data_IF_512615355729
#
_entry.id   IF_512615355729
#
_cell.length_a   1.000
_cell.length_b   1.000
_cell.length_c   1.000
_cell.angle_alpha   90.00
_cell.angle_beta   90.00
_cell.angle_gamma   90.00
#
_symmetry.space_group_name_H-M   'P 1'
#
loop_
_entity.id
_entity.type
_entity.pdbx_description
1 polymer ?
#
# COMPACT_ATOMS: atom_id res chain seq x y z
N UNK A 1 -12.04 27.95 -46.12
CA UNK A 1 -12.15 28.44 -45.00
C UNK A 1 -11.30 27.33 -44.34
N UNK A 2 -10.71 27.92 -43.78
CA UNK A 2 -9.50 26.34 -42.43
C UNK A 2 -10.45 27.20 -40.96
N UNK A 3 -10.65 25.92 -40.43
CA UNK A 3 -11.19 26.10 -38.98
C UNK A 3 -9.83 26.36 -38.08
N UNK A 4 -9.84 27.44 -37.21
CA UNK A 4 -9.02 27.43 -36.00
C UNK A 4 -9.33 27.23 -35.38
N UNK A 5 -8.33 25.90 -34.88
CA UNK A 5 -8.40 25.25 -33.40
C UNK A 5 -8.79 26.10 -32.09
N UNK A 6 -9.00 25.68 -30.84
CA UNK A 6 -9.54 26.25 -29.74
C UNK A 6 -8.72 26.53 -29.04
N UNK A 7 -8.40 27.58 -28.34
CA UNK A 7 -7.28 28.56 -27.70
C UNK A 7 -7.49 28.20 -26.44
N UNK A 8 -6.40 27.14 -25.43
CA UNK A 8 -6.53 27.01 -24.34
C UNK A 8 -6.38 27.96 -23.47
N UNK A 9 -7.68 28.49 -22.53
CA UNK A 9 -7.50 29.98 -21.70
C UNK A 9 -6.65 29.67 -20.89
N UNK A 10 -5.48 30.06 -20.25
CA UNK A 10 -5.05 30.30 -18.86
C UNK A 10 -5.13 30.77 -18.31
N UNK A 11 -5.92 30.88 -17.63
CA UNK A 11 -6.06 31.26 -16.19
C UNK A 11 -6.03 30.20 -14.87
N UNK A 12 -5.14 30.88 -13.62
CA UNK A 12 -4.73 30.01 -12.70
C UNK A 12 -3.76 30.69 -11.85
N UNK A 13 -4.41 31.82 -10.79
CA UNK A 13 -4.31 32.05 -9.42
C UNK A 13 -3.27 31.22 -8.91
N UNK A 14 -2.14 31.92 -8.49
CA UNK A 14 -0.79 31.78 -7.47
C UNK A 14 -1.73 31.04 -6.54
N UNK A 15 -2.48 29.89 -6.09
CA UNK A 15 -3.19 29.81 -4.59
C UNK A 15 -1.56 28.91 -4.25
N UNK A 16 -1.49 29.51 -2.75
CA UNK A 16 -0.25 28.26 -2.01
C UNK A 16 -0.89 26.88 -3.04
N UNK A 17 0.68 26.36 -3.08
CA UNK A 17 0.93 25.23 -3.46
C UNK A 17 0.40 24.12 -2.00
N UNK A 18 -0.80 23.30 -2.06
CA UNK A 18 -1.34 22.49 -1.20
C UNK A 18 0.27 21.44 -1.01
N UNK A 19 0.62 21.31 0.29
CA UNK A 19 1.84 20.16 0.95
C UNK A 19 2.08 19.12 0.00
N UNK A 20 2.99 18.96 -1.03
CA UNK A 20 3.32 18.00 -2.28
C UNK A 20 3.03 16.50 -0.76
N UNK A 21 2.26 16.03 -0.85
CA UNK A 21 2.09 14.43 -0.79
C UNK A 21 1.15 13.59 0.12
N UNK A 22 1.30 12.66 0.63
CA UNK A 22 0.37 11.88 2.03
C UNK A 22 0.47 12.66 3.02
N UNK A 23 0.01 12.89 3.60
CA UNK A 23 -0.27 13.51 5.17
C UNK A 23 -1.05 12.56 6.05
N UNK A 24 -0.96 13.32 7.09
CA UNK A 24 -2.09 12.43 8.03
C UNK A 24 -2.91 13.76 8.70
N UNK A 25 -3.97 13.12 9.60
CA UNK A 25 -5.31 14.01 9.74
C UNK A 25 -5.71 13.11 11.53
N UNK A 26 -6.19 14.13 12.48
CA UNK A 26 -7.07 12.79 13.26
C UNK A 26 -8.32 13.16 12.29
N UNK A 27 -8.99 11.98 12.91
CA UNK A 27 -10.20 11.57 12.73
C UNK A 27 -11.69 12.41 13.32
N UNK A 28 -12.53 12.43 12.94
CA UNK A 28 -13.60 13.24 13.61
C UNK A 28 -13.97 13.30 14.69
N UNK A 29 -13.74 11.85 15.09
CA UNK A 29 -14.17 11.53 16.54
C UNK A 29 -13.14 11.94 17.35
N UNK A 30 -11.72 12.22 17.21
CA UNK A 30 -10.67 11.96 17.94
C UNK A 30 -9.77 11.04 18.36
N UNK A 31 -10.41 9.97 17.92
CA UNK A 31 -9.58 8.71 18.46
C UNK A 31 -8.26 8.41 17.69
N UNK A 32 -8.68 8.41 16.19
CA UNK A 32 -7.69 7.77 15.28
C UNK A 32 -7.20 9.17 14.35
N UNK A 33 -6.25 8.28 13.31
CA UNK A 33 -5.57 9.34 12.49
C UNK A 33 -5.65 8.45 10.91
N UNK A 34 -5.73 9.07 10.52
CA UNK A 34 -6.38 8.94 8.78
C UNK A 34 -5.44 9.59 7.92
N UNK A 35 -4.65 8.50 6.90
CA UNK A 35 -4.33 9.38 5.88
C UNK A 35 -4.81 10.24 5.28
N UNK A 36 -4.16 11.06 4.33
CA UNK A 36 -4.78 12.34 3.69
C UNK A 36 -3.94 12.41 2.35
N UNK A 37 -4.71 11.63 1.37
CA UNK A 37 -3.72 11.85 -0.33
C UNK A 37 -4.24 12.95 -0.80
N UNK A 38 -2.95 13.81 -1.75
CA UNK A 38 -2.64 15.25 -2.43
C UNK A 38 -4.04 15.11 -3.30
N UNK A 39 -4.22 16.24 -3.67
CA UNK A 39 -5.36 16.80 -4.63
C UNK A 39 -5.28 16.04 -5.95
N UNK A 40 -4.20 15.39 -6.46
CA UNK A 40 -4.10 14.87 -7.55
C UNK A 40 -4.50 12.97 -7.44
N UNK A 41 -4.89 12.84 -6.28
CA UNK A 41 -5.63 11.26 -6.19
C UNK A 41 -6.96 11.48 -6.29
N UNK A 42 -6.98 12.64 -5.04
CA UNK A 42 -9.28 12.90 -5.58
C UNK A 42 -9.53 13.52 -6.78
N UNK A 43 -8.79 13.83 -7.54
CA UNK A 43 -9.22 13.89 -9.20
C UNK A 43 -9.04 13.02 -9.71
N UNK A 44 -9.03 11.80 -9.26
CA UNK A 44 -8.46 10.71 -10.13
C UNK A 44 -9.63 9.63 -9.64
N UNK A 45 -10.14 9.90 -8.41
CA UNK A 45 -11.13 9.08 -8.33
C UNK A 45 -11.91 8.19 -8.95
N UNK A 46 -12.99 8.61 -10.25
CA UNK A 46 -12.97 8.53 -11.18
C UNK A 46 -12.31 7.50 -12.02
N UNK A 47 -11.26 7.95 -12.29
CA UNK A 47 -10.68 6.61 -13.01
C UNK A 47 -9.96 5.54 -12.40
N UNK A 48 -9.64 6.26 -11.34
CA UNK A 48 -9.63 4.61 -10.15
C UNK A 48 -10.85 3.45 -10.15
N UNK A 49 -11.44 4.10 -10.12
CA UNK A 49 -13.29 3.49 -10.31
C UNK A 49 -13.01 2.66 -11.76
N UNK A 50 -13.24 3.17 -12.77
CA UNK A 50 -12.68 2.40 -13.96
C UNK A 50 -11.56 1.45 -13.62
N UNK A 51 -10.45 1.68 -13.22
CA UNK A 51 -9.56 0.54 -13.03
C UNK A 51 -9.67 -0.50 -12.69
N UNK A 52 -10.67 -0.53 -11.22
CA UNK A 52 -10.94 -1.70 -10.68
C UNK A 52 -12.01 -2.31 -11.52
N UNK A 53 -12.77 -1.71 -12.34
CA UNK A 53 -14.18 -2.52 -13.06
C UNK A 53 -13.09 -3.52 -13.91
N UNK A 54 -12.35 -2.90 -14.91
CA UNK A 54 -11.21 -3.34 -15.72
C UNK A 54 -10.38 -4.69 -15.40
N UNK A 55 -10.13 -4.39 -13.88
CA UNK A 55 -9.49 -5.69 -13.21
C UNK A 55 -10.64 -6.47 -13.04
N UNK A 56 -11.96 -6.19 -12.26
CA UNK A 56 -12.79 -7.13 -12.02
C UNK A 56 -13.36 -7.97 -14.04
N UNK A 57 -13.18 -7.24 -14.60
CA UNK A 57 -13.36 -7.95 -15.84
C UNK A 57 -12.42 -8.67 -16.55
N UNK A 58 -10.96 -8.78 -15.47
CA UNK A 58 -9.92 -9.29 -16.07
C UNK A 58 -9.27 -9.23 -16.89
N UNK A 59 -9.82 -7.78 -17.22
CA UNK A 59 -8.70 -6.53 -18.59
C UNK A 59 -6.99 -5.92 -17.68
N UNK A 60 -6.51 -7.42 -17.38
CA UNK A 60 -5.47 -6.84 -16.68
C UNK A 60 -4.14 -6.08 -17.26
N UNK A 61 -4.07 -6.51 -19.14
CA UNK A 61 -2.98 -5.75 -19.35
C UNK A 61 -3.69 -3.97 -19.59
N UNK A 62 -4.84 -3.90 -19.53
CA UNK A 62 -5.18 -2.95 -20.03
C UNK A 62 -5.30 -1.85 -18.66
N UNK A 63 -5.45 -2.69 -17.53
CA UNK A 63 -5.57 -1.95 -15.89
C UNK A 63 -4.10 -1.57 -16.01
N UNK A 64 -2.74 -2.26 -16.17
CA UNK A 64 -1.58 -2.00 -15.87
C UNK A 64 -1.45 -0.91 -16.45
N UNK A 65 -1.64 -0.79 -17.51
CA UNK A 65 -1.25 0.57 -18.71
C UNK A 65 -1.89 2.11 -18.15
N UNK A 66 -2.90 1.66 -17.99
CA UNK A 66 -4.04 2.59 -17.40
C UNK A 66 -3.43 3.36 -15.66
N UNK A 67 -3.30 2.36 -14.85
CA UNK A 67 -2.33 2.06 -13.86
C UNK A 67 -0.76 3.18 -13.91
N UNK A 68 -0.49 2.64 -14.80
CA UNK A 68 1.04 3.55 -15.38
C UNK A 68 0.79 4.97 -15.62
N UNK A 69 -0.28 5.27 -16.35
CA UNK A 69 -0.63 6.79 -17.12
C UNK A 69 -1.36 7.11 -15.54
N UNK A 70 -1.99 6.96 -14.99
CA UNK A 70 -2.23 7.26 -13.48
C UNK A 70 -1.04 7.51 -12.72
N UNK A 71 0.13 7.16 -12.72
CA UNK A 71 1.16 7.22 -11.89
C UNK A 71 1.81 8.50 -12.65
N UNK A 72 1.84 8.28 -14.09
CA UNK A 72 2.70 9.11 -14.59
C UNK A 72 1.76 11.36 -14.10
N UNK A 73 1.19 10.86 -13.72
CA UNK A 73 -0.03 12.17 -13.49
C UNK A 73 0.28 12.76 -11.95
N UNK A 74 -0.11 11.52 -11.43
CA UNK A 74 -0.11 11.60 -9.54
C UNK A 74 0.94 10.01 -8.97
N UNK A 75 2.16 10.24 -8.87
CA UNK A 75 3.11 9.27 -8.37
C UNK A 75 2.51 8.79 -6.62
N UNK A 76 1.89 9.55 -6.37
CA UNK A 76 1.86 9.68 -4.85
C UNK A 76 0.32 9.20 -4.49
N UNK A 77 0.08 8.60 -5.40
CA UNK A 77 -1.18 7.12 -5.01
C UNK A 77 -0.93 5.96 -4.74
N UNK A 78 -1.16 5.82 -3.26
CA UNK A 78 -0.74 4.75 -2.78
C UNK A 78 -1.70 3.39 -3.36
N UNK A 79 -2.83 3.44 -3.81
CA UNK A 79 -3.69 2.41 -4.09
C UNK A 79 -3.07 1.80 -5.44
N UNK A 80 -2.99 3.11 -6.64
CA UNK A 80 -2.37 2.38 -8.21
C UNK A 80 -1.03 2.20 -7.47
N UNK A 81 -0.07 2.26 -6.50
CA UNK A 81 0.99 1.40 -6.50
C UNK A 81 0.62 0.01 -5.98
N UNK A 82 -0.23 -0.12 -4.85
CA UNK A 82 -0.90 -1.74 -4.56
C UNK A 82 -1.53 -2.34 -5.40
N UNK A 83 -2.09 -1.76 -6.14
CA UNK A 83 -3.10 -2.61 -7.67
C UNK A 83 -1.62 -2.92 -8.24
N UNK A 84 -0.92 -2.14 -8.93
CA UNK A 84 0.38 -2.63 -9.71
C UNK A 84 1.00 -3.74 -9.07
N UNK A 85 1.25 -3.81 -7.77
CA UNK A 85 1.91 -4.96 -7.40
C UNK A 85 1.33 -6.03 -7.55
N UNK A 86 -0.15 -5.93 -6.89
CA UNK A 86 -0.96 -7.20 -7.20
C UNK A 86 -1.00 -7.85 -8.35
N UNK A 87 -1.12 -7.01 -9.44
CA UNK A 87 -1.24 -7.58 -11.15
C UNK A 87 0.38 -7.99 -11.13
N UNK A 88 1.50 -7.33 -10.56
CA UNK A 88 2.83 -8.09 -10.98
C UNK A 88 2.69 -9.29 -10.12
N UNK A 89 2.32 -9.88 -9.11
CA UNK A 89 2.31 -10.55 -8.38
C UNK A 89 1.56 -11.88 -9.03
N UNK A 90 0.70 -11.43 -9.07
CA UNK A 90 -0.76 -12.57 -9.60
C UNK A 90 -1.12 -13.04 -10.95
N UNK A 91 -0.96 -11.90 -11.79
CA UNK A 91 -0.66 -12.13 -12.84
C UNK A 91 0.08 -12.70 -13.82
N UNK A 92 1.40 -11.71 -13.60
CA UNK A 92 2.50 -12.00 -14.17
C UNK A 92 3.58 -13.13 -13.27
N UNK A 93 3.29 -12.93 -12.26
CA UNK A 93 4.91 -13.88 -11.20
C UNK A 93 5.72 -13.57 -10.57
N UNK A 94 5.76 -11.79 -11.06
CA UNK A 94 6.92 -11.45 -11.13
C UNK A 94 7.14 -10.36 -9.90
N UNK A 95 7.42 -10.99 -8.76
CA UNK A 95 8.01 -10.96 -7.24
C UNK A 95 8.25 -9.55 -6.94
N UNK A 96 9.53 -9.78 -8.15
CA UNK A 96 10.89 -8.36 -7.50
C UNK A 96 9.93 -7.23 -7.97
N UNK A 97 8.93 -7.20 -9.41
CA UNK A 97 8.60 -6.01 -9.82
C UNK A 97 7.02 -5.62 -8.85
N UNK A 98 6.50 -6.53 -8.32
CA UNK A 98 5.51 -6.72 -7.20
C UNK A 98 6.03 -5.76 -5.88
N UNK A 99 7.19 -6.14 -5.14
CA UNK A 99 8.15 -5.58 -4.54
C UNK A 99 8.39 -4.27 -4.50
N UNK A 100 8.89 -3.76 -5.99
CA UNK A 100 9.00 -2.34 -6.06
C UNK A 100 7.99 -1.52 -6.03
N UNK A 101 6.56 -2.03 -6.36
CA UNK A 101 5.23 -1.67 -6.08
C UNK A 101 4.33 -1.59 -4.58
N UNK A 102 4.47 -2.08 -4.07
CA UNK A 102 4.37 -2.61 -2.65
C UNK A 102 5.55 -1.60 -1.60
N UNK A 103 6.29 -2.05 -2.31
CA UNK A 103 7.82 -0.86 -1.54
C UNK A 103 7.13 0.83 -1.14
N UNK A 104 6.88 0.89 -2.96
CA UNK A 104 6.50 2.76 -2.97
C UNK A 104 5.36 2.73 -2.52
N UNK A 105 4.41 2.24 -2.58
CA UNK A 105 3.23 3.00 -2.12
C UNK A 105 3.15 2.69 -0.35
N UNK A 106 3.77 1.77 0.12
CA UNK A 106 3.62 1.80 1.78
C UNK A 106 5.16 3.05 2.39
N UNK A 107 5.92 3.23 1.68
CA UNK A 107 7.00 4.42 1.78
C UNK A 107 5.80 5.38 1.69
N UNK A 108 5.87 5.97 0.90
CA UNK A 108 3.99 6.95 1.21
C UNK A 108 3.67 7.18 2.30
N UNK A 109 3.01 5.92 2.52
CA UNK A 109 2.48 5.88 3.93
C UNK A 109 3.33 6.49 5.34
N UNK A 110 4.38 5.92 5.09
CA UNK A 110 5.44 5.55 6.33
C UNK A 110 6.21 6.95 6.33
N UNK A 111 6.54 7.90 5.21
CA UNK A 111 7.11 8.84 5.28
C UNK A 111 5.90 10.01 5.78
N UNK A 112 4.67 10.00 5.60
CA UNK A 112 3.58 10.82 6.09
C UNK A 112 3.14 10.40 7.41
N UNK A 113 3.59 9.31 7.88
CA UNK A 113 3.93 8.82 9.72
C UNK A 113 4.45 9.68 10.32
N UNK A 114 5.72 9.19 9.51
CA UNK A 114 6.67 9.45 10.72
C UNK A 114 7.26 11.19 10.66
N UNK A 115 6.68 12.10 9.64
CA UNK A 115 6.27 13.40 9.25
C UNK A 115 5.56 14.07 10.82
N UNK A 116 4.73 12.74 10.90
CA UNK A 116 3.90 13.23 12.06
C UNK A 116 3.87 12.67 13.91
N UNK A 117 4.97 12.28 13.44
CA UNK A 117 5.86 11.61 14.93
C UNK A 117 5.03 10.14 14.77
N UNK A 118 4.59 9.27 13.91
CA UNK A 118 4.52 8.12 14.20
C UNK A 118 3.20 7.99 14.56
N UNK A 119 2.15 8.75 14.54
CA UNK A 119 1.03 8.95 15.56
C UNK A 119 -0.07 7.35 14.97
N UNK A 120 -0.33 7.07 16.36
CA UNK A 120 -1.43 5.69 16.34
C UNK A 120 -2.43 6.13 17.57
N UNK A 121 -3.98 5.13 17.15
CA UNK A 121 -4.06 4.28 16.53
C UNK A 121 -4.20 4.64 15.36
N UNK A 122 -3.76 3.61 14.08
CA UNK A 122 -3.96 3.95 12.42
C UNK A 122 -4.64 2.86 11.81
N UNK A 123 -6.16 2.64 11.84
CA UNK A 123 -7.28 1.75 11.82
C UNK A 123 -7.05 1.22 10.43
N UNK A 124 -6.67 -0.15 10.51
CA UNK A 124 -6.16 -0.86 9.47
C UNK A 124 -7.40 -0.98 8.13
N UNK A 125 -8.89 -1.09 8.81
CA UNK A 125 -9.93 -1.44 8.01
C UNK A 125 -10.52 0.32 7.23
N UNK A 126 -9.97 1.07 7.88
CA UNK A 126 -10.70 2.45 7.52
C UNK A 126 -10.41 3.03 5.68
N UNK A 127 -10.88 3.15 5.26
CA UNK A 127 -10.91 3.68 3.66
C UNK A 127 -9.54 4.27 3.47
N UNK A 128 -9.40 5.12 4.16
CA UNK A 128 -8.18 6.45 3.97
C UNK A 128 -7.07 5.34 3.93
N UNK A 129 -6.79 4.62 5.11
CA UNK A 129 -5.55 3.68 5.73
C UNK A 129 -5.75 2.47 4.73
N UNK A 130 -6.71 1.79 4.28
CA UNK A 130 -6.38 0.60 3.54
C UNK A 130 -5.56 0.21 2.50
N UNK A 131 -5.14 0.94 1.29
CA UNK A 131 -3.99 0.96 0.83
C UNK A 131 -2.76 0.78 1.18
N UNK A 132 -2.61 1.77 2.15
CA UNK A 132 -1.37 1.63 2.70
C UNK A 132 -0.76 0.41 3.25
N UNK A 133 -1.97 -0.21 4.05
CA UNK A 133 -1.86 -1.93 4.95
C UNK A 133 -1.91 -2.93 3.79
N UNK A 134 -2.85 -2.81 2.72
CA UNK A 134 -2.48 -3.76 1.64
C UNK A 134 -1.60 -3.40 0.86
N UNK A 135 -0.84 -2.22 1.11
CA UNK A 135 0.48 -2.38 0.29
C UNK A 135 1.80 -2.79 1.52
N UNK A 136 1.59 -2.49 2.29
CA UNK A 136 2.79 -3.29 3.54
C UNK A 136 2.43 -4.61 3.61
N UNK A 137 1.20 -5.45 3.63
CA UNK A 137 1.23 -6.77 3.74
C UNK A 137 2.00 -7.00 2.22
N UNK A 138 1.29 -6.41 1.17
CA UNK A 138 1.63 -7.07 -0.10
C UNK A 138 3.82 -6.73 -0.49
N UNK A 139 4.07 -5.85 0.35
CA UNK A 139 5.34 -5.83 0.77
C UNK A 139 5.84 -7.02 1.47
N UNK A 140 5.11 -7.34 2.46
CA UNK A 140 6.15 -8.09 3.53
C UNK A 140 5.93 -9.59 2.81
N UNK A 141 4.90 -10.15 1.58
CA UNK A 141 4.73 -11.35 1.52
C UNK A 141 6.00 -11.02 0.50
N UNK A 142 6.24 -10.21 -0.32
CA UNK A 142 7.11 -10.24 -1.80
C UNK A 142 8.61 -10.40 -0.81
N UNK A 143 8.74 -9.80 0.13
CA UNK A 143 10.36 -9.70 1.13
C UNK A 143 10.21 -11.37 1.71
N UNK A 144 9.49 -11.82 2.08
CA UNK A 144 9.16 -13.30 2.26
C UNK A 144 9.55 -14.42 1.13
N UNK A 145 9.03 -13.72 0.12
CA UNK A 145 9.04 -15.08 -0.99
C UNK A 145 10.60 -14.64 -2.20
N UNK A 146 11.37 -13.47 -1.27
CA UNK A 146 12.96 -13.22 -1.48
C UNK A 146 13.52 -13.75 -0.81
N UNK A 147 13.14 -14.45 0.13
CA UNK A 147 14.52 -14.98 1.07
C UNK A 147 15.00 -13.59 2.25
N UNK A 148 14.22 -12.09 2.19
CA UNK A 148 14.61 -10.96 2.97
C UNK A 148 13.46 -11.05 4.02
N UNK A 149 13.28 -11.74 5.09
CA UNK A 149 12.73 -12.34 5.87
C UNK A 149 13.01 -11.13 7.43
N UNK A 150 14.42 -10.74 7.60
CA UNK A 150 14.21 -9.43 8.76
C UNK A 150 13.63 -8.17 8.17
N UNK A 151 13.51 -7.99 7.01
CA UNK A 151 12.57 -7.03 6.35
C UNK A 151 11.48 -6.94 6.44
N UNK A 152 10.73 -8.26 5.70
CA UNK A 152 9.65 -8.61 6.26
C UNK A 152 8.68 -8.78 7.43
N UNK A 153 9.88 -8.89 8.45
CA UNK A 153 9.77 -8.79 9.67
C UNK A 153 9.43 -7.28 10.18
N UNK A 154 10.66 -6.59 9.81
CA UNK A 154 9.93 -4.96 10.36
C UNK A 154 9.01 -4.21 9.84
N UNK A 155 8.73 -4.99 8.56
CA UNK A 155 7.42 -4.11 7.74
C UNK A 155 6.04 -4.72 8.63
N UNK A 156 5.72 -5.99 9.15
CA UNK A 156 4.77 -6.24 9.92
C UNK A 156 4.46 -5.97 11.49
N UNK A 157 5.94 -5.96 11.82
CA UNK A 157 6.18 -4.97 13.14
C UNK A 157 5.47 -3.64 13.14
N UNK A 158 5.64 -2.74 11.75
CA UNK A 158 5.41 -1.26 11.83
C UNK A 158 4.07 -0.96 11.92
N UNK A 159 3.52 -2.24 10.82
CA UNK A 159 2.24 -2.55 9.98
C UNK A 159 1.41 -2.55 11.87
N UNK A 160 1.92 -3.86 12.89
CA UNK A 160 1.28 -3.68 13.84
C UNK A 160 1.26 -2.77 14.57
N UNK A 161 2.45 -1.76 15.00
CA UNK A 161 2.95 -0.63 15.69
C UNK A 161 1.70 0.26 15.28
N UNK A 162 1.43 0.66 13.92
CA UNK A 162 0.20 1.72 13.30
C UNK A 162 -1.37 0.99 13.66
N UNK A 163 -1.70 -0.21 13.90
CA UNK A 163 -2.70 -0.65 14.45
C UNK A 163 -2.67 -1.88 15.40
N UNK A 164 -2.85 -1.24 16.58
CA UNK A 164 -2.73 -2.36 17.85
C UNK A 164 -3.73 -3.33 17.74
N UNK A 165 -4.80 -2.87 17.38
CA UNK A 165 -6.30 -3.66 17.34
C UNK A 165 -6.10 -5.42 16.53
N UNK A 166 -5.24 -4.78 15.57
CA UNK A 166 -4.93 -6.26 15.20
C UNK A 166 -5.51 -6.78 13.91
N UNK A 167 -6.72 -5.86 13.10
CA UNK A 167 -8.15 -6.22 12.71
C UNK A 167 -7.44 -7.24 11.32
N UNK A 168 -6.06 -7.23 11.21
CA UNK A 168 -5.45 -8.29 9.54
C UNK A 168 -5.00 -9.40 9.87
N UNK A 169 -4.85 -9.45 11.48
CA UNK A 169 -4.19 -10.86 11.87
C UNK A 169 -2.85 -11.13 11.33
N UNK A 170 -1.51 -9.79 11.57
CA UNK A 170 -0.72 -9.77 11.40
C UNK A 170 0.13 -10.48 12.20
N UNK A 171 -0.26 -10.28 13.58
CA UNK A 171 1.14 -10.69 14.59
C UNK A 171 0.63 -12.38 14.31
N UNK A 172 -0.27 -13.07 14.04
CA UNK A 172 -0.17 -14.27 13.64
C UNK A 172 0.71 -14.67 12.44
N UNK A 173 0.94 -14.03 11.43
CA UNK A 173 1.27 -13.81 10.40
C UNK A 173 3.04 -13.59 11.22
N UNK A 174 3.82 -12.62 11.70
CA UNK A 174 5.01 -12.57 12.15
C UNK A 174 5.54 -13.93 12.80
N UNK A 175 4.51 -14.34 13.54
CA UNK A 175 5.43 -15.28 14.88
C UNK A 175 5.53 -16.37 13.52
N UNK A 176 4.95 -16.70 12.06
CA UNK A 176 4.84 -17.56 11.17
C UNK A 176 6.62 -16.88 10.43
N UNK A 177 6.53 -15.61 10.20
CA UNK A 177 7.88 -14.84 9.83
C UNK A 177 9.04 -15.40 10.55
N UNK A 178 8.44 -15.17 12.01
CA UNK A 178 10.00 -15.43 12.58
C UNK A 178 10.11 -16.95 12.81
N UNK A 179 9.17 -18.13 12.97
CA UNK A 179 9.36 -19.15 12.94
C UNK A 179 9.79 -19.78 11.68
N UNK A 180 9.82 -19.53 10.51
CA UNK A 180 10.40 -20.08 9.21
C UNK A 180 9.92 -21.40 9.19
N UNK A 181 10.93 -21.81 8.92
CA UNK A 181 10.43 -23.80 8.79
C UNK A 181 10.94 -24.52 9.98
N UNK A 182 11.57 -23.59 10.61
CA UNK A 182 12.10 -24.36 12.14
C UNK A 182 10.80 -25.78 12.72
N UNK A 183 11.47 -27.23 12.28
CA UNK A 183 10.97 -28.20 12.75
C UNK A 183 10.63 -28.11 14.42
N UNK A 184 8.92 -28.39 14.28
CA UNK A 184 8.61 -27.93 15.79
C UNK A 184 9.05 -29.37 16.42
N UNK A 185 10.08 -29.12 17.27
CA UNK A 185 10.16 -30.09 18.32
C UNK A 185 9.44 -30.44 18.68
N UNK A 186 9.03 -32.05 18.82
CA UNK A 186 8.41 -32.61 19.00
C UNK A 186 8.04 -33.01 20.87
N UNK A 187 7.45 -32.84 21.84
CA UNK A 187 7.59 -32.94 23.07
C UNK A 187 8.12 -33.99 23.55
N UNK A 188 7.86 -34.79 23.09
CA UNK A 188 8.55 -36.25 23.05
C UNK A 188 9.97 -35.80 22.78
N UNK A 189 11.04 -35.42 21.68
CA UNK A 189 12.47 -35.09 21.84
C UNK A 189 12.74 -34.44 22.95
N UNK A 190 12.08 -33.15 23.38
CA UNK A 190 12.24 -32.51 24.87
C UNK A 190 12.37 -33.54 26.13
N UNK A 191 11.47 -34.94 25.74
CA UNK A 191 11.41 -34.83 27.08
C UNK A 191 12.01 -36.39 27.12
N UNK A 192 12.84 -36.73 26.28
CA UNK A 192 14.04 -36.91 26.07
C UNK A 192 13.46 -38.99 25.83
N UNK A 193 11.90 -39.06 25.64
CA UNK A 193 11.44 -40.06 25.08
C UNK A 193 11.59 -40.74 23.80
N UNK A 194 12.32 -41.88 23.88
CA UNK A 194 12.71 -42.48 22.38
C UNK A 194 11.21 -43.36 22.31
N UNK A 195 11.40 -43.64 20.99
CA UNK A 195 9.96 -44.49 20.53
C UNK A 195 10.12 -46.38 21.50
#
# INVERSE_FOLDING_TARGET
>A
MAKRPPQKRSGGSRRGRPPAGVSVKRSADGRSWLLVHPPGVRERADDMDEVREMIAAGETDVATDELRWLLTECSEMIEAHFLLGKLAAEAAGDVPLARGHFGFGYQLGQRALKRAGNPHPLPALHPANRAFFDAGRGLAWCLRELDMRDLAVEVVEQLLAADPADPLGLAAWLDELRLGDAQLVTIDALLGRGP
#
